data_IF_477518418547
#
_entry.id   IF_477518418547
#
_cell.length_a   1.000
_cell.length_b   1.000
_cell.length_c   1.000
_cell.angle_alpha   90.00
_cell.angle_beta   90.00
_cell.angle_gamma   90.00
#
_symmetry.space_group_name_H-M   'P 1'
#
loop_
_entity.id
_entity.type
_entity.pdbx_description
1 polymer ?
#
# COMPACT_ATOMS: atom_id res chain seq x y z
N UNK A 1 29.22 5.61 14.73
CA UNK A 1 29.86 6.35 13.60
C UNK A 1 29.57 6.93 12.11
N UNK A 2 29.13 5.81 11.65
CA UNK A 2 28.46 5.99 10.07
C UNK A 2 27.36 7.36 9.74
N UNK A 3 26.81 7.69 10.52
CA UNK A 3 25.87 8.49 10.66
C UNK A 3 26.52 10.17 10.42
N UNK A 4 27.25 10.15 11.55
CA UNK A 4 28.10 11.56 11.11
C UNK A 4 29.04 12.13 10.17
N UNK A 5 29.08 10.86 9.65
CA UNK A 5 30.05 10.93 8.57
C UNK A 5 29.37 11.40 7.12
N UNK A 6 28.36 10.80 7.09
CA UNK A 6 26.71 11.29 6.10
C UNK A 6 26.62 12.80 6.38
N UNK A 7 26.28 12.72 7.91
CA UNK A 7 26.10 14.29 8.32
C UNK A 7 27.04 15.64 7.54
N UNK A 8 28.14 15.21 8.24
CA UNK A 8 29.53 15.62 7.32
C UNK A 8 29.32 16.20 6.32
N UNK A 9 28.96 15.16 5.45
CA UNK A 9 29.36 15.14 3.94
C UNK A 9 28.15 16.15 3.24
N UNK A 10 26.64 16.00 3.93
CA UNK A 10 25.76 16.32 3.78
C UNK A 10 25.56 18.01 4.03
N UNK A 11 26.34 18.98 4.94
CA UNK A 11 26.92 19.88 5.54
C UNK A 11 27.73 20.43 4.55
N UNK A 12 28.63 19.71 3.53
CA UNK A 12 29.35 20.19 2.44
C UNK A 12 28.19 20.11 1.12
N UNK A 13 28.16 19.36 0.92
CA UNK A 13 27.15 19.37 -0.47
C UNK A 13 25.95 18.40 -0.02
N UNK A 14 24.69 19.56 0.38
CA UNK A 14 23.29 19.07 0.39
C UNK A 14 22.66 18.45 -0.48
N UNK A 15 23.60 18.32 -1.77
CA UNK A 15 22.56 17.64 -3.29
C UNK A 15 22.82 16.14 -3.26
N UNK A 16 23.83 15.96 -2.58
CA UNK A 16 24.07 14.11 -2.30
C UNK A 16 23.29 13.36 -1.81
N UNK A 17 21.89 13.28 -3.28
CA UNK A 17 21.03 12.55 -3.09
C UNK A 17 21.17 11.19 -2.20
N UNK A 18 22.62 10.29 -3.12
CA UNK A 18 22.91 9.28 -2.57
C UNK A 18 23.05 8.75 -1.12
N UNK A 19 24.18 9.72 -0.78
CA UNK A 19 24.53 10.16 1.13
C UNK A 19 23.17 10.32 1.62
N UNK A 20 22.39 11.05 1.01
CA UNK A 20 20.86 11.40 2.48
C UNK A 20 20.60 9.84 2.12
N UNK A 21 20.47 9.05 1.21
CA UNK A 21 19.83 8.08 0.83
C UNK A 21 20.28 6.84 2.23
N UNK A 22 21.67 6.78 1.71
CA UNK A 22 22.34 5.81 2.69
C UNK A 22 22.42 6.66 4.29
N UNK A 23 22.20 8.00 4.65
CA UNK A 23 22.02 8.13 6.38
C UNK A 23 20.55 7.69 6.34
N UNK A 24 19.30 7.54 5.65
CA UNK A 24 18.12 6.97 6.06
C UNK A 24 18.24 5.69 6.11
N UNK A 25 19.30 5.00 5.18
CA UNK A 25 19.13 3.70 5.57
C UNK A 25 19.91 2.99 6.36
N UNK A 26 20.53 4.10 7.11
CA UNK A 26 21.82 3.90 8.01
C UNK A 26 21.09 4.13 9.44
N UNK A 27 20.22 4.91 9.37
CA UNK A 27 19.13 5.41 10.85
C UNK A 27 17.94 3.76 10.78
N UNK A 28 17.90 3.43 9.80
CA UNK A 28 16.34 2.94 9.24
C UNK A 28 17.06 1.16 10.18
N UNK A 29 18.41 0.60 9.63
CA UNK A 29 18.90 -0.47 10.38
C UNK A 29 19.50 -0.14 11.71
N UNK A 30 19.42 1.27 12.44
CA UNK A 30 20.57 1.35 13.72
C UNK A 30 18.94 1.18 14.57
N UNK A 31 17.76 1.66 13.55
CA UNK A 31 16.46 1.24 14.48
C UNK A 31 16.17 -0.31 14.93
N UNK A 32 16.31 -1.52 14.03
CA UNK A 32 16.16 -2.70 13.80
C UNK A 32 17.26 -3.13 14.78
N UNK A 33 18.34 -3.01 15.05
CA UNK A 33 19.48 -3.30 15.87
C UNK A 33 19.16 -2.95 17.66
N UNK A 34 18.16 -1.85 17.58
CA UNK A 34 17.65 -1.10 18.69
C UNK A 34 16.65 -2.14 18.99
N UNK A 35 15.75 -2.78 17.86
CA UNK A 35 14.41 -3.68 17.84
C UNK A 35 14.99 -4.57 18.54
N UNK A 36 15.92 -5.55 18.20
CA UNK A 36 16.36 -6.52 18.66
C UNK A 36 17.40 -6.38 19.94
N UNK A 37 18.08 -5.75 20.90
CA UNK A 37 17.76 -5.18 21.78
C UNK A 37 16.44 -4.78 22.66
N UNK A 38 15.82 -4.72 22.29
CA UNK A 38 14.63 -4.49 22.82
C UNK A 38 14.30 -2.98 23.50
N UNK A 39 15.24 -1.98 22.59
CA UNK A 39 14.93 -0.79 23.36
C UNK A 39 14.58 -0.10 22.22
N UNK A 40 12.93 0.01 22.86
CA UNK A 40 11.68 0.10 21.66
C UNK A 40 11.70 2.20 21.46
N UNK A 41 12.38 2.68 22.13
CA UNK A 41 12.61 4.09 22.30
C UNK A 41 13.74 4.65 21.45
N UNK A 42 14.51 4.05 21.52
CA UNK A 42 15.60 4.35 20.49
C UNK A 42 15.46 3.82 19.12
N UNK A 43 15.13 2.44 19.27
CA UNK A 43 14.02 1.91 17.41
C UNK A 43 13.47 2.95 17.40
N UNK A 44 12.75 3.64 17.96
CA UNK A 44 11.34 4.79 16.98
C UNK A 44 11.68 6.05 17.25
N UNK A 45 12.60 6.28 17.78
CA UNK A 45 13.83 8.16 17.34
C UNK A 45 14.24 7.53 15.97
N UNK A 46 15.31 5.85 16.23
CA UNK A 46 15.36 5.93 14.47
C UNK A 46 14.48 5.91 13.68
N UNK A 47 13.53 5.04 13.32
CA UNK A 47 12.99 4.84 12.66
C UNK A 47 12.07 6.17 12.13
N UNK A 48 11.70 6.92 12.96
CA UNK A 48 11.29 8.28 12.85
C UNK A 48 12.34 8.96 11.63
N UNK A 49 14.03 9.06 12.21
CA UNK A 49 14.71 9.68 11.59
C UNK A 49 14.86 9.56 9.67
N UNK A 50 14.71 7.80 9.77
CA UNK A 50 14.54 7.61 8.58
C UNK A 50 13.54 7.89 7.68
N UNK A 51 12.44 7.55 8.55
CA UNK A 51 11.12 8.01 7.57
C UNK A 51 11.02 9.38 6.96
N UNK A 52 12.00 10.89 8.15
CA UNK A 52 11.76 12.24 7.40
C UNK A 52 12.88 12.30 6.74
N UNK A 53 13.84 11.50 6.71
CA UNK A 53 14.81 11.70 5.47
C UNK A 53 14.16 11.27 3.96
N UNK A 54 13.81 9.64 4.22
CA UNK A 54 13.45 8.96 2.80
C UNK A 54 12.03 9.87 2.46
N UNK A 55 11.18 10.92 3.56
CA UNK A 55 9.76 11.17 3.00
C UNK A 55 10.67 12.82 2.04
N UNK A 56 11.56 13.95 2.54
CA UNK A 56 12.43 15.06 1.79
C UNK A 56 12.86 14.09 -0.04
N UNK A 57 13.38 12.82 0.64
CA UNK A 57 13.78 12.42 -0.85
C UNK A 57 12.56 12.00 -2.38
N UNK A 58 11.75 11.23 -1.10
CA UNK A 58 10.13 11.11 -2.48
C UNK A 58 10.04 12.19 -2.95
N UNK A 59 10.18 13.66 -2.29
CA UNK A 59 9.31 14.89 -2.37
C UNK A 59 10.58 15.66 -2.97
N UNK A 60 11.94 15.22 -3.27
CA UNK A 60 12.31 16.10 -3.69
C UNK A 60 12.72 16.00 -5.67
N UNK A 61 12.64 17.45 -6.30
CA UNK A 61 12.29 17.50 -7.53
C UNK A 61 14.08 16.83 -8.22
N UNK A 62 14.77 16.96 -8.00
CA UNK A 62 16.51 15.97 -7.84
C UNK A 62 16.89 15.06 -7.88
N UNK A 63 15.54 14.17 -7.70
CA UNK A 63 15.69 12.10 -8.08
C UNK A 63 14.88 12.08 -9.12
N UNK A 64 15.39 10.65 -9.83
CA UNK A 64 14.13 10.13 -10.32
C UNK A 64 13.36 9.57 -9.95
N UNK A 65 12.52 8.92 -10.87
CA UNK A 65 11.10 8.46 -10.50
C UNK A 65 11.00 7.15 -9.54
N UNK A 66 11.87 6.36 -9.61
CA UNK A 66 12.47 5.25 -9.63
C UNK A 66 13.00 5.21 -7.87
N UNK A 67 13.38 6.53 -7.36
CA UNK A 67 14.38 6.93 -6.06
C UNK A 67 12.96 7.40 -5.37
N UNK A 68 11.85 8.01 -5.78
CA UNK A 68 11.04 8.99 -5.51
C UNK A 68 10.06 7.68 -4.92
N UNK A 69 9.81 6.52 -5.80
CA UNK A 69 8.82 5.73 -4.93
C UNK A 69 9.63 4.57 -4.64
N UNK A 70 10.93 3.93 -4.59
CA UNK A 70 11.57 3.80 -3.13
C UNK A 70 11.41 4.23 -1.75
N UNK A 71 12.35 5.38 -1.89
CA UNK A 71 12.06 6.46 -1.18
C UNK A 71 10.40 6.97 -0.33
N UNK A 72 9.69 6.73 -0.51
CA UNK A 72 8.39 6.85 -0.41
C UNK A 72 7.85 5.76 0.48
N UNK A 73 8.48 4.54 -0.12
CA UNK A 73 8.22 3.07 0.42
C UNK A 73 9.30 3.02 1.48
N UNK A 74 10.06 2.97 1.44
CA UNK A 74 11.25 3.02 2.75
C UNK A 74 10.26 4.25 4.00
N UNK A 75 9.80 5.56 3.67
CA UNK A 75 9.23 6.15 4.52
C UNK A 75 8.11 5.46 5.45
N UNK A 76 7.07 5.27 4.49
CA UNK A 76 5.97 4.65 5.04
C UNK A 76 6.62 3.24 5.74
N UNK A 77 7.15 2.62 5.31
CA UNK A 77 7.77 1.17 6.41
C UNK A 77 8.56 1.68 7.29
N UNK A 78 9.43 2.48 7.62
CA UNK A 78 9.48 3.23 8.74
C UNK A 78 8.86 4.38 9.42
N UNK A 79 7.71 4.66 8.98
CA UNK A 79 6.77 4.87 9.94
C UNK A 79 5.85 3.70 10.72
N UNK A 80 5.81 2.93 9.87
CA UNK A 80 5.30 1.46 10.24
C UNK A 80 5.48 1.13 11.36
N UNK A 81 7.36 0.79 11.71
CA UNK A 81 7.64 -0.15 12.28
C UNK A 81 8.48 0.62 13.76
N UNK A 82 7.96 2.10 12.85
CA UNK A 82 7.52 3.23 14.92
C UNK A 82 6.26 3.33 15.06
N UNK A 83 5.48 2.15 14.60
CA UNK A 83 3.90 2.34 14.77
C UNK A 83 3.14 3.98 14.56
N UNK A 84 3.78 4.30 13.73
CA UNK A 84 3.27 5.84 13.20
C UNK A 84 2.15 5.29 12.56
N UNK A 85 0.81 4.91 12.64
CA UNK A 85 0.30 4.63 11.55
C UNK A 85 -0.47 5.37 10.83
N UNK A 86 -0.76 6.56 11.69
CA UNK A 86 -1.45 7.79 11.16
C UNK A 86 -0.40 8.50 9.90
N UNK A 87 0.88 8.39 10.54
CA UNK A 87 1.55 9.20 9.20
C UNK A 87 2.38 7.52 8.17
N UNK A 88 1.82 6.68 8.72
CA UNK A 88 2.46 5.76 7.61
C UNK A 88 1.26 5.68 6.94
N UNK A 89 -0.06 5.72 7.09
CA UNK A 89 -1.04 4.81 6.25
C UNK A 89 -0.91 5.90 4.69
N UNK A 90 -1.29 7.36 4.56
CA UNK A 90 -1.13 8.54 3.59
C UNK A 90 0.45 8.35 2.53
N UNK A 91 1.65 7.69 3.29
CA UNK A 91 2.75 7.11 2.37
C UNK A 91 2.59 5.91 1.68
N UNK A 92 2.02 5.11 2.00
CA UNK A 92 1.87 3.70 1.41
C UNK A 92 0.63 4.29 0.31
N UNK A 93 -0.73 4.97 0.99
CA UNK A 93 -1.75 5.06 -0.13
C UNK A 93 -0.97 5.95 -1.49
N UNK A 94 0.57 7.36 -1.14
CA UNK A 94 0.97 7.82 -2.22
C UNK A 94 2.11 6.89 -3.21
N UNK A 95 2.46 6.17 -2.61
CA UNK A 95 3.37 4.53 -3.26
C UNK A 95 2.38 4.17 -3.75
N UNK A 96 0.61 3.41 -3.46
CA UNK A 96 -0.22 2.80 -4.13
C UNK A 96 -0.43 3.44 -5.45
N UNK A 97 -0.54 4.77 -5.30
CA UNK A 97 -1.19 5.60 -6.69
C UNK A 97 -0.01 5.58 -8.01
N UNK A 98 1.49 5.36 -6.97
CA UNK A 98 2.54 5.61 -8.56
C UNK A 98 2.56 3.80 -9.15
N UNK A 99 2.45 2.41 -7.58
CA UNK A 99 2.28 1.29 -8.61
C UNK A 99 1.71 0.97 -7.52
N UNK A 100 0.11 0.68 -7.99
CA UNK A 100 -0.84 -0.24 -8.07
C UNK A 100 -1.28 -1.61 -7.58
N UNK A 101 -0.20 -2.18 -8.15
CA UNK A 101 -0.04 -3.08 -8.42
C UNK A 101 1.17 -4.39 -7.18
N UNK A 102 1.45 -3.27 -7.03
CA UNK A 102 2.87 -3.55 -5.75
C UNK A 102 1.67 -4.21 -4.26
N UNK A 103 1.66 -5.85 -3.90
CA UNK A 103 1.02 -6.31 -2.95
C UNK A 103 1.57 -5.74 -1.82
N UNK A 104 2.53 -5.45 -1.22
CA UNK A 104 3.12 -5.83 0.18
C UNK A 104 2.42 -3.83 0.82
N UNK A 105 2.21 -2.96 -0.14
CA UNK A 105 1.72 -1.76 0.28
C UNK A 105 0.00 -1.48 0.31
N UNK A 106 -0.51 -2.57 -0.86
CA UNK A 106 -1.50 -2.60 -0.20
C UNK A 106 -2.21 -3.20 1.20
N UNK A 107 -1.10 -4.39 1.41
CA UNK A 107 -1.23 -4.76 3.03
C UNK A 107 -0.90 -3.59 4.03
N UNK A 108 0.20 -3.45 4.23
CA UNK A 108 0.65 -2.39 5.09
C UNK A 108 -0.59 -0.82 5.18
N UNK A 109 -0.83 -0.84 4.11
CA UNK A 109 -1.91 0.75 4.53
C UNK A 109 -3.18 -0.11 5.38
N UNK A 110 -3.45 -1.62 4.56
CA UNK A 110 -4.71 -2.06 5.96
C UNK A 110 -4.40 -2.35 7.02
N UNK A 111 -3.60 -2.85 7.42
CA UNK A 111 -2.95 -3.22 8.60
C UNK A 111 -2.38 -1.44 9.49
N UNK A 112 -2.31 -0.45 9.28
CA UNK A 112 -2.49 0.77 9.30
C UNK A 112 -3.47 1.35 9.74
N UNK A 113 -5.11 0.68 8.59
CA UNK A 113 -6.32 1.53 8.87
C UNK A 113 -6.84 0.74 9.82
N UNK A 114 -6.29 -0.64 10.46
CA UNK A 114 -6.59 -1.75 11.55
C UNK A 114 -6.15 -1.20 12.42
N UNK A 115 -5.06 -0.98 13.25
CA UNK A 115 -4.25 -0.45 14.22
C UNK A 115 -5.10 1.03 14.80
N UNK A 116 -5.61 1.85 13.39
CA UNK A 116 -6.58 3.15 14.03
C UNK A 116 -8.00 2.99 14.28
N UNK A 117 -8.37 1.73 14.02
CA UNK A 117 -9.36 1.18 14.41
C UNK A 117 -10.73 1.63 13.34
N UNK A 118 -10.19 1.76 12.23
CA UNK A 118 -10.94 2.18 11.25
C UNK A 118 -11.01 0.97 10.09
N UNK A 119 -11.42 -0.05 10.65
CA UNK A 119 -11.71 -1.30 10.22
C UNK A 119 -12.45 -1.47 8.91
N UNK A 120 -13.76 -0.59 8.55
CA UNK A 120 -13.94 -0.76 6.98
C UNK A 120 -13.04 -0.23 5.99
N UNK A 121 -12.18 0.58 5.97
CA UNK A 121 -11.00 1.01 5.00
C UNK A 121 -9.93 -0.20 5.08
N UNK A 122 -9.57 -0.90 6.56
CA UNK A 122 -8.85 -1.93 6.67
C UNK A 122 -9.06 -3.14 6.01
N UNK A 123 -10.39 -3.69 5.48
CA UNK A 123 -11.39 -4.61 4.97
C UNK A 123 -10.99 -4.37 3.43
N UNK A 124 -11.05 -2.98 3.12
CA UNK A 124 -10.80 -2.47 1.70
C UNK A 124 -9.64 -2.88 1.16
N UNK A 125 -8.44 -2.65 1.91
CA UNK A 125 -7.24 -2.12 1.63
C UNK A 125 -6.85 -3.93 1.46
N UNK A 126 -6.78 -4.24 2.76
CA UNK A 126 -6.74 -6.22 3.09
C UNK A 126 -7.02 -7.08 1.46
N UNK A 127 -7.62 -6.87 1.30
CA UNK A 127 -8.95 -7.32 0.23
C UNK A 127 -8.44 -6.99 -1.06
N UNK A 128 -7.53 -5.71 -1.27
CA UNK A 128 -6.95 -5.24 -2.57
C UNK A 128 -6.02 -6.77 -2.51
N UNK A 129 -5.07 -6.16 -1.38
CA UNK A 129 -3.74 -6.98 -1.08
C UNK A 129 -3.85 -8.61 -1.29
N UNK A 130 -5.17 -9.21 -1.05
CA UNK A 130 -5.62 -10.45 -1.00
C UNK A 130 -5.62 -10.52 -2.56
N UNK A 131 -6.31 -10.04 -3.05
CA UNK A 131 -6.40 -9.86 -4.61
C UNK A 131 -5.36 -9.90 -5.44
N UNK A 132 -4.30 -9.05 -4.88
CA UNK A 132 -3.30 -9.27 -5.75
C UNK A 132 -2.16 -10.29 -5.48
N UNK A 133 -2.61 -10.99 -4.33
CA UNK A 133 -1.46 -12.21 -4.34
C UNK A 133 -1.29 -13.25 -4.91
N UNK A 134 -0.35 -13.88 -5.02
CA UNK A 134 -0.20 -14.82 -5.52
C UNK A 134 -0.84 -16.21 -5.58
N UNK A 135 -1.91 -16.39 -4.22
CA UNK A 135 -2.97 -17.07 -3.96
C UNK A 135 -4.30 -16.93 -4.85
N UNK A 136 -4.40 -15.43 -4.99
CA UNK A 136 -5.51 -15.42 -5.27
C UNK A 136 -6.07 -15.95 -7.95
N UNK A 137 -7.09 -16.32 -7.66
CA UNK A 137 -7.30 -16.70 -8.73
C UNK A 137 -7.82 -15.55 -9.37
N UNK A 138 -7.13 -15.49 -11.24
CA UNK A 138 -7.99 -14.66 -11.85
C UNK A 138 -8.91 -15.44 -12.29
N UNK A 139 -10.08 -14.68 -12.33
CA UNK A 139 -11.75 -14.83 -12.86
C UNK A 139 -11.97 -14.13 -14.29
N UNK A 140 -12.63 -15.11 -15.72
CA UNK A 140 -12.69 -14.42 -16.46
C UNK A 140 -14.16 -13.37 -16.45
N UNK A 141 -13.67 -12.39 -16.80
CA UNK A 141 -14.52 -11.15 -16.70
C UNK A 141 -15.97 -11.55 -16.97
N UNK A 142 -16.24 -12.18 -18.07
CA UNK A 142 -17.42 -12.50 -18.92
C UNK A 142 -18.66 -13.30 -17.78
N UNK A 143 -17.77 -14.37 -17.35
CA UNK A 143 -17.81 -15.20 -15.98
C UNK A 143 -18.76 -14.55 -14.92
N UNK A 144 -17.98 -13.74 -14.93
CA UNK A 144 -18.30 -12.72 -12.82
C UNK A 144 -19.53 -12.38 -13.66
N UNK A 145 -19.58 -11.32 -14.76
CA UNK A 145 -20.50 -10.63 -15.19
C UNK A 145 -21.63 -11.04 -15.24
N UNK A 146 -21.34 -12.28 -15.93
CA UNK A 146 -22.79 -13.29 -16.35
C UNK A 146 -23.49 -13.79 -15.40
N UNK A 147 -22.71 -14.22 -14.24
CA UNK A 147 -23.15 -14.79 -12.81
C UNK A 147 -24.25 -13.32 -12.01
N UNK A 148 -23.35 -12.49 -12.01
CA UNK A 148 -23.75 -11.44 -11.67
C UNK A 148 -25.21 -10.82 -11.91
N UNK A 149 -25.64 -10.89 -13.23
CA UNK A 149 -26.62 -10.52 -14.68
C UNK A 149 -27.50 -12.05 -13.98
N UNK A 150 -27.39 -12.94 -13.79
CA UNK A 150 -27.76 -14.01 -13.89
C UNK A 150 -28.90 -13.96 -12.11
N UNK A 151 -28.44 -14.28 -11.42
CA UNK A 151 -28.11 -14.24 -9.88
C UNK A 151 -27.99 -13.67 -8.99
N UNK A 152 -27.59 -12.23 -9.39
CA UNK A 152 -28.00 -11.36 -8.22
C UNK A 152 -28.34 -9.77 -9.12
N UNK A 153 -28.95 -9.94 -9.88
CA UNK A 153 -29.65 -8.74 -10.54
C UNK A 153 -30.35 -8.02 -9.14
N UNK A 154 -29.86 -6.81 -9.11
CA UNK A 154 -30.10 -5.63 -8.27
C UNK A 154 -28.98 -5.38 -7.09
N UNK A 155 -28.19 -6.17 -7.14
CA UNK A 155 -27.21 -6.76 -5.66
C UNK A 155 -26.15 -5.02 -6.23
N UNK A 156 -25.25 -4.87 -5.10
CA UNK A 156 -24.07 -3.81 -5.23
C UNK A 156 -23.45 -4.24 -6.39
N UNK A 157 -23.04 -5.31 -6.71
CA UNK A 157 -22.30 -5.85 -7.71
C UNK A 157 -22.80 -5.16 -9.38
N UNK A 158 -24.49 -6.09 -9.51
CA UNK A 158 -25.00 -5.06 -10.73
C UNK A 158 -24.56 -3.58 -10.97
N UNK A 159 -25.19 -2.92 -9.34
CA UNK A 159 -25.17 -1.49 -9.61
C UNK A 159 -23.86 -0.94 -10.11
N UNK A 160 -22.46 -1.30 -9.30
CA UNK A 160 -21.47 -1.26 -10.20
C UNK A 160 -20.99 -1.36 -11.48
N UNK A 161 -21.53 -2.43 -12.13
CA UNK A 161 -21.14 -2.75 -13.68
C UNK A 161 -22.23 -1.60 -14.01
N UNK A 162 -23.43 -0.87 -13.90
CA UNK A 162 -24.38 -0.14 -14.38
C UNK A 162 -23.38 1.14 -14.36
N UNK A 163 -22.83 1.35 -12.74
CA UNK A 163 -22.23 2.55 -12.74
C UNK A 163 -20.74 3.16 -13.87
N UNK A 164 -20.09 1.68 -13.46
CA UNK A 164 -18.88 1.41 -13.87
C UNK A 164 -18.16 0.59 -15.24
N UNK A 165 -19.43 0.46 -15.87
CA UNK A 165 -19.19 -0.72 -17.33
C UNK A 165 -18.26 -1.88 -16.25
N UNK A 166 -17.97 -2.79 -17.24
CA UNK A 166 -17.43 -3.88 -17.11
C UNK A 166 -15.72 -3.72 -16.18
N UNK A 167 -15.44 -4.68 -15.31
CA UNK A 167 -14.29 -4.70 -14.72
C UNK A 167 -13.19 -4.83 -15.66
N UNK A 168 -12.16 -4.43 -15.53
CA UNK A 168 -10.58 -4.51 -16.82
C UNK A 168 -10.26 -5.89 -16.08
N UNK A 169 -10.07 -6.39 -14.62
CA UNK A 169 -9.59 -7.68 -13.95
C UNK A 169 -11.08 -8.28 -12.92
N UNK A 170 -10.85 -9.27 -12.89
CA UNK A 170 -11.67 -9.89 -11.56
C UNK A 170 -10.74 -11.20 -10.82
N UNK A 171 -10.68 -10.99 -9.23
CA UNK A 171 -10.07 -12.19 -9.27
C UNK A 171 -10.71 -12.27 -7.59
N UNK A 172 -10.12 -13.23 -7.54
CA UNK A 172 -11.35 -14.27 -6.47
C UNK A 172 -10.64 -14.58 -5.40
N UNK A 173 -10.28 -14.70 -4.05
CA UNK A 173 -9.64 -15.17 -3.64
C UNK A 173 -10.42 -15.55 -2.11
N UNK A 174 -9.87 -16.60 -1.11
CA UNK A 174 -10.46 -17.17 0.11
C UNK A 174 -10.16 -16.20 1.19
N UNK A 175 -10.87 -15.71 1.91
CA UNK A 175 -10.92 -14.89 3.28
C UNK A 175 -10.61 -15.80 4.07
N UNK A 176 -10.29 -16.37 4.73
CA UNK A 176 -9.72 -17.56 5.75
C UNK A 176 -10.50 -17.12 6.96
N UNK A 177 -9.70 -15.53 7.15
CA UNK A 177 -9.74 -14.82 8.54
C UNK A 177 -11.57 -14.44 9.36
N UNK A 178 -12.42 -14.26 7.81
CA UNK A 178 -13.33 -13.81 8.04
C UNK A 178 -14.59 -15.69 7.72
N UNK A 179 -14.36 -16.52 8.12
CA UNK A 179 -14.68 -18.01 7.60
C UNK A 179 -14.95 -18.96 6.64
N UNK A 180 -13.77 -18.50 5.70
CA UNK A 180 -13.14 -19.18 4.97
C UNK A 180 -14.57 -18.75 3.85
N UNK A 181 -14.79 -17.43 3.51
CA UNK A 181 -15.64 -16.89 2.30
C UNK A 181 -14.59 -16.69 1.17
N UNK A 182 -15.87 -16.56 0.37
CA UNK A 182 -14.98 -16.41 -0.92
C UNK A 182 -15.23 -14.89 -1.62
N UNK A 183 -14.11 -14.01 -1.85
CA UNK A 183 -14.47 -12.90 -2.22
C UNK A 183 -14.11 -12.74 -3.34
N UNK A 184 -14.89 -12.11 -4.43
CA UNK A 184 -14.29 -11.51 -5.99
C UNK A 184 -14.35 -10.08 -5.71
N UNK A 185 -13.27 -9.72 -6.16
CA UNK A 185 -12.82 -8.41 -6.26
C UNK A 185 -12.78 -7.64 -7.74
N UNK A 186 -13.55 -6.58 -8.10
CA UNK A 186 -13.45 -6.44 -9.31
C UNK A 186 -12.54 -4.86 -9.07
N UNK A 187 -11.80 -4.93 -10.46
CA UNK A 187 -10.82 -4.04 -10.78
C UNK A 187 -11.06 -2.94 -12.10
N UNK A 188 -10.96 -2.09 -11.74
CA UNK A 188 -10.76 -1.03 -12.69
C UNK A 188 -9.57 0.07 -13.08
N UNK A 189 -8.47 -0.34 -13.44
CA UNK A 189 -7.30 -0.44 -13.74
C UNK A 189 -7.39 1.74 -14.09
N UNK A 190 -7.78 1.56 -15.30
CA UNK A 190 -8.22 3.20 -15.97
C UNK A 190 -9.30 3.61 -15.27
N UNK A 191 -9.85 3.57 -14.03
CA UNK A 191 -10.66 4.13 -13.53
C UNK A 191 -9.96 4.60 -11.96
N UNK A 192 -9.01 3.64 -11.61
CA UNK A 192 -8.54 3.56 -10.05
C UNK A 192 -9.48 3.29 -9.47
N UNK A 193 -10.05 2.36 -9.37
CA UNK A 193 -11.06 2.03 -8.49
C UNK A 193 -11.33 0.74 -8.59
N UNK A 194 -11.20 0.02 -7.46
CA UNK A 194 -11.88 -1.67 -6.98
C UNK A 194 -12.52 -1.84 -6.29
N UNK A 195 -13.60 -2.65 -6.23
CA UNK A 195 -14.93 -2.60 -5.58
C UNK A 195 -14.49 -4.92 -5.29
N UNK A 196 -14.89 -4.86 -3.76
CA UNK A 196 -14.83 -6.03 -3.37
C UNK A 196 -16.08 -7.06 -2.79
N UNK A 197 -16.59 -7.91 -3.86
CA UNK A 197 -18.12 -8.41 -3.10
C UNK A 197 -17.87 -9.60 -2.38
N UNK A 198 -18.95 -10.19 -1.92
CA UNK A 198 -19.29 -11.26 -1.19
C UNK A 198 -20.38 -11.28 -1.61
N UNK A 199 -21.00 -12.67 -2.57
CA UNK A 199 -21.92 -12.87 -2.97
C UNK A 199 -23.21 -12.18 -3.58
N UNK A 200 -22.79 -11.18 -4.12
CA UNK A 200 -22.72 -9.69 -5.10
C UNK A 200 -23.36 -8.55 -4.20
N UNK A 201 -23.14 -8.68 -2.61
CA UNK A 201 -22.84 -7.48 -2.08
C UNK A 201 -21.21 -6.72 -1.61
N UNK A 202 -21.23 -5.36 -1.65
CA UNK A 202 -20.47 -5.01 -1.43
C UNK A 202 -19.85 -4.91 0.06
N UNK A 203 -18.34 -5.37 -0.06
CA UNK A 203 -17.85 -4.75 1.28
C UNK A 203 -16.64 -4.28 1.59
N UNK A 204 -16.19 -3.41 0.38
CA UNK A 204 -15.54 -2.89 0.62
C UNK A 204 -14.97 -2.29 -1.01
N UNK A 205 -14.56 -1.37 -0.59
CA UNK A 205 -13.87 -0.64 -1.86
C UNK A 205 -12.85 0.69 -1.75
N UNK A 206 -11.63 0.17 -2.68
CA UNK A 206 -10.32 1.13 -2.91
C UNK A 206 -10.18 2.31 -3.97
N UNK A 207 -9.72 3.40 -3.75
CA UNK A 207 -9.44 4.10 -5.06
C UNK A 207 -7.72 4.71 -4.92
N UNK A 208 -7.68 4.49 -6.00
CA UNK A 208 -5.94 4.87 -6.90
C UNK A 208 -5.80 5.57 -7.67
N UNK A 209 -4.60 6.37 -7.53
CA UNK A 209 -4.25 6.79 -9.34
C UNK A 209 -4.66 5.90 -10.33
N UNK A 210 -5.64 6.64 -10.85
CA UNK A 210 -5.75 5.62 -12.59
C UNK A 210 -4.58 5.47 -13.47
N UNK A 211 -4.34 4.15 -13.73
CA UNK A 211 -3.12 3.49 -14.44
C UNK A 211 -3.16 3.57 -16.13
N UNK A 212 -3.01 4.26 -16.62
CA UNK A 212 -3.08 3.99 -18.47
C UNK A 212 -2.20 2.48 -18.85
N UNK A 213 -3.04 1.71 -18.84
CA UNK A 213 -2.98 0.50 -18.80
C UNK A 213 -1.82 0.33 -20.23
N UNK A 214 -0.74 -0.83 -20.76
CA UNK A 214 -0.05 -0.48 -21.15
C UNK A 214 -0.79 -1.13 -22.26
#
# INVERSE_FOLDING_TARGET
EAIGYFEAALEQDPKLNGVRFDLANTHFITAESFQEEKNKTAATESFQKAAVIFQKLADADSVDAETKSLSLYNAASALYSAEDFVKAGPLFQRYIDLAPREVPAWRLAGICHLEQGRRPDAVSYLSMGSALSEQSQVTPVEESVGTIKNLHAGSAAAKALAELGNPEEVRTFMDKDNGDRIVTTWIWWSKGVARHFLSGEEVGHVAFQATTVP
#
